data_IF_375230277513
#
_entry.id   IF_375230277513
#
_cell.length_a   1.000
_cell.length_b   1.000
_cell.length_c   1.000
_cell.angle_alpha   90.00
_cell.angle_beta   90.00
_cell.angle_gamma   90.00
#
_symmetry.space_group_name_H-M   'P 1'
#
loop_
_entity.id
_entity.type
_entity.pdbx_description
1 polymer ?
#
# COMPACT_ATOMS: atom_id res chain seq x y z
N UNK A 1 -11.92 15.66 3.90
CA UNK A 1 -12.63 14.39 3.70
C UNK A 1 -11.73 12.99 3.56
N UNK A 2 -12.08 12.30 3.93
CA UNK A 2 -11.67 10.80 4.11
C UNK A 2 -11.42 10.01 2.85
N UNK A 3 -10.38 9.36 2.44
CA UNK A 3 -9.93 8.62 1.25
C UNK A 3 -10.70 7.25 1.24
N UNK A 4 -11.39 6.58 0.89
CA UNK A 4 -11.83 4.91 1.17
C UNK A 4 -11.19 4.62 0.12
N UNK A 5 -10.14 3.49 0.47
CA UNK A 5 -9.01 2.45 -0.24
C UNK A 5 -9.29 1.34 0.05
N UNK A 6 -8.78 -0.11 -0.92
CA UNK A 6 -8.76 -1.19 -0.45
C UNK A 6 -7.40 -1.44 -0.74
N UNK A 7 -6.80 -1.83 0.61
CA UNK A 7 -5.53 -2.65 0.36
C UNK A 7 -5.77 -4.47 -0.11
N UNK A 8 -4.69 -4.81 -0.91
CA UNK A 8 -4.80 -5.82 -1.72
C UNK A 8 -3.50 -6.45 -1.04
N UNK A 9 -3.47 -7.50 -0.59
CA UNK A 9 -2.38 -8.05 -0.16
C UNK A 9 -2.52 -9.45 -0.63
N UNK A 10 -1.33 -10.33 -1.67
CA UNK A 10 -1.52 -11.72 -1.90
C UNK A 10 -1.18 -12.90 -0.92
N UNK A 11 -2.10 -13.59 -0.42
CA UNK A 11 -1.24 -14.58 0.39
C UNK A 11 0.06 -15.01 0.41
N UNK A 12 0.91 -14.25 1.31
CA UNK A 12 2.08 -14.41 1.09
C UNK A 12 2.67 -15.72 2.39
N UNK A 13 1.61 -16.52 2.81
CA UNK A 13 1.91 -17.49 4.05
C UNK A 13 2.28 -18.92 3.58
N UNK A 14 3.21 -18.59 3.87
CA UNK A 14 4.18 -19.66 3.74
C UNK A 14 3.88 -21.14 4.35
N UNK A 15 3.48 -22.26 4.44
CA UNK A 15 2.81 -23.54 5.35
C UNK A 15 3.81 -24.23 4.78
N UNK A 16 4.43 -24.84 5.78
CA UNK A 16 6.04 -26.02 6.20
C UNK A 16 5.20 -26.68 7.02
N UNK A 17 4.20 -27.67 7.61
CA UNK A 17 3.60 -28.69 7.85
C UNK A 17 2.60 -27.68 9.11
N UNK A 18 3.52 -28.01 10.24
CA UNK A 18 2.80 -27.19 11.23
C UNK A 18 3.42 -25.80 11.94
N UNK A 19 4.37 -25.53 10.80
CA UNK A 19 4.96 -23.67 10.49
C UNK A 19 4.02 -23.14 9.55
N UNK A 20 3.76 -21.42 9.91
CA UNK A 20 3.33 -21.19 8.54
C UNK A 20 3.78 -20.16 8.99
N UNK A 21 4.32 -19.13 8.06
CA UNK A 21 5.13 -18.02 8.24
C UNK A 21 4.99 -16.78 6.96
N UNK A 22 4.12 -15.98 7.22
CA UNK A 22 3.74 -14.75 6.78
C UNK A 22 5.01 -13.99 5.91
N UNK A 23 5.51 -14.38 4.76
CA UNK A 23 6.91 -13.63 4.15
C UNK A 23 6.59 -12.13 4.42
N UNK A 24 5.43 -11.59 4.29
CA UNK A 24 5.39 -9.82 4.65
C UNK A 24 5.58 -9.42 5.85
N UNK A 25 5.21 -10.05 6.84
CA UNK A 25 4.83 -9.75 8.30
C UNK A 25 6.25 -9.75 8.51
N UNK A 26 6.97 -11.47 8.20
CA UNK A 26 8.37 -11.34 8.83
C UNK A 26 9.36 -10.15 8.11
N UNK A 27 9.35 -9.51 7.21
CA UNK A 27 9.82 -8.79 6.23
C UNK A 27 9.56 -7.25 7.05
N UNK A 28 8.52 -7.21 7.90
CA UNK A 28 8.07 -6.09 8.20
C UNK A 28 8.37 -5.86 9.89
N UNK A 29 8.48 -7.29 10.29
CA UNK A 29 8.89 -7.25 11.92
C UNK A 29 7.69 -6.91 12.30
N UNK A 30 6.40 -6.83 11.70
CA UNK A 30 5.09 -6.35 12.31
C UNK A 30 3.49 -7.02 11.47
N UNK A 31 2.85 -6.99 12.29
CA UNK A 31 1.18 -7.92 11.60
C UNK A 31 0.93 -6.61 10.58
N UNK A 32 0.71 -6.49 9.08
CA UNK A 32 0.07 -6.02 8.54
C UNK A 32 -1.46 -5.07 8.79
N UNK A 33 -1.93 -6.03 9.73
CA UNK A 33 -3.43 -5.67 10.59
C UNK A 33 -3.01 -4.54 11.50
N UNK A 34 -2.17 -4.79 12.14
CA UNK A 34 -1.62 -4.36 13.29
C UNK A 34 -1.53 -2.65 13.19
N UNK A 35 -0.21 -2.97 11.70
CA UNK A 35 -0.33 -1.26 11.55
C UNK A 35 -1.56 -0.56 11.06
N UNK A 36 -2.08 -1.23 9.91
CA UNK A 36 -3.20 -0.91 9.49
C UNK A 36 -4.66 -0.39 10.68
N UNK A 37 -4.59 -1.41 11.56
CA UNK A 37 -5.61 -1.17 12.57
C UNK A 37 -6.23 0.48 12.33
N UNK A 38 -5.67 1.37 13.16
CA UNK A 38 -6.17 2.53 13.04
C UNK A 38 -6.88 2.97 12.00
N UNK A 39 -6.73 2.40 10.38
CA UNK A 39 -7.27 2.91 8.87
C UNK A 39 -7.99 1.89 8.86
N UNK A 40 -8.71 0.84 9.24
CA UNK A 40 -9.52 0.17 9.28
C UNK A 40 -11.01 0.11 8.85
N UNK A 41 -11.49 0.76 8.02
CA UNK A 41 -13.17 0.95 8.09
C UNK A 41 -14.05 -0.40 7.65
N UNK A 42 -13.41 -1.46 8.62
CA UNK A 42 -14.45 -2.87 7.83
C UNK A 42 -13.53 -4.07 8.50
N UNK A 43 -14.07 -5.04 8.49
CA UNK A 43 -13.38 -6.49 8.37
C UNK A 43 -12.67 -6.99 7.41
N UNK A 44 -11.42 -7.49 7.42
CA UNK A 44 -10.63 -7.84 6.40
C UNK A 44 -10.90 -9.19 6.11
N UNK A 45 -11.00 -8.89 4.63
CA UNK A 45 -12.01 -10.21 3.94
C UNK A 45 -10.91 -10.72 2.94
N UNK A 46 -10.99 -12.47 2.65
CA UNK A 46 -9.73 -13.12 1.49
C UNK A 46 -10.79 -13.17 0.84
N UNK A 47 -9.96 -13.26 -0.62
CA UNK A 47 -10.62 -12.95 -2.20
C UNK A 47 -9.87 -13.63 -2.88
N UNK A 48 -10.19 -14.74 -3.70
CA UNK A 48 -9.47 -15.09 -4.50
C UNK A 48 -7.62 -15.19 -4.21
N UNK A 49 -7.20 -15.55 -2.75
CA UNK A 49 -6.23 -15.88 -2.20
C UNK A 49 -5.37 -14.57 -1.86
N UNK A 50 -6.07 -13.30 -1.85
CA UNK A 50 -5.60 -12.25 -1.57
C UNK A 50 -6.13 -12.18 -0.27
N UNK A 51 -5.85 -10.82 0.80
CA UNK A 51 -6.44 -10.39 1.55
C UNK A 51 -6.95 -9.09 1.40
N UNK A 52 -7.30 -8.77 1.74
CA UNK A 52 -8.39 -7.30 1.36
C UNK A 52 -8.75 -6.32 2.44
N UNK A 53 -7.99 -5.60 3.09
CA UNK A 53 -8.02 -4.79 3.98
C UNK A 53 -8.80 -3.22 3.45
N UNK A 54 -10.16 -3.22 4.03
CA UNK A 54 -10.71 -2.05 3.84
C UNK A 54 -9.99 -0.76 4.53
N UNK A 55 -9.67 0.21 3.90
CA UNK A 55 -9.50 1.49 4.81
C UNK A 55 -10.16 2.48 3.79
N UNK A 56 -10.24 3.41 5.56
CA UNK A 56 -10.38 4.81 5.33
C UNK A 56 -9.41 5.53 5.66
N UNK A 57 -8.86 6.66 4.86
CA UNK A 57 -7.79 7.48 5.09
C UNK A 57 -8.18 8.52 5.57
N UNK A 58 -8.37 9.12 6.86
CA UNK A 58 -8.57 10.91 7.28
C UNK A 58 -7.64 11.74 6.71
N UNK A 59 -8.33 13.17 6.46
CA UNK A 59 -7.22 13.85 6.00
C UNK A 59 -6.09 14.21 7.02
N UNK A 60 -4.57 14.48 6.56
CA UNK A 60 -3.94 14.98 7.58
C UNK A 60 -3.44 13.26 7.88
N UNK A 61 -4.07 12.05 7.84
CA UNK A 61 -3.54 10.48 8.01
C UNK A 61 -2.79 10.24 6.89
N UNK A 62 -1.88 8.80 7.15
CA UNK A 62 -1.73 7.78 6.46
C UNK A 62 -0.23 6.56 7.58
N UNK A 63 -0.31 5.78 6.79
CA UNK A 63 0.79 4.36 7.00
C UNK A 63 1.44 4.69 6.16
N UNK A 64 3.04 4.29 6.76
CA UNK A 64 4.19 4.27 5.86
C UNK A 64 5.01 2.98 6.65
N UNK A 65 5.10 1.92 5.93
CA UNK A 65 5.66 0.54 5.95
C UNK A 65 7.35 0.83 5.47
N UNK A 66 8.38 0.56 6.32
CA UNK A 66 10.14 0.54 6.06
C UNK A 66 10.23 -0.50 5.38
N UNK A 67 10.61 -0.10 4.58
CA UNK A 67 11.13 -1.69 3.88
C UNK A 67 12.56 -2.00 3.96
N UNK A 68 13.20 -0.83 5.21
CA UNK A 68 14.71 -1.14 5.92
C UNK A 68 15.26 -0.61 4.48
N UNK A 69 16.41 -0.99 3.92
CA UNK A 69 17.06 -0.72 3.25
C UNK A 69 16.93 -0.04 1.58
N UNK A 70 15.77 -0.83 1.33
CA UNK A 70 14.87 -0.69 -0.48
C UNK A 70 13.89 0.54 -0.23
N UNK A 71 13.99 1.24 0.95
CA UNK A 71 12.83 2.71 1.20
C UNK A 71 11.71 2.24 1.80
N UNK A 72 10.82 2.84 1.82
CA UNK A 72 9.33 3.06 2.11
C UNK A 72 8.20 2.82 1.72
N UNK A 73 7.30 2.33 1.67
CA UNK A 73 5.95 1.58 1.07
C UNK A 73 4.91 2.55 2.44
N UNK A 74 4.22 3.82 1.42
CA UNK A 74 3.03 4.19 2.35
C UNK A 74 1.93 4.98 1.53
N UNK A 75 1.18 5.10 2.48
CA UNK A 75 -0.08 6.11 1.69
C UNK A 75 -0.33 6.72 2.64
N UNK A 76 -0.88 8.29 1.90
CA UNK A 76 -1.36 9.00 2.87
C UNK A 76 -2.62 9.87 2.50
N UNK A 77 -3.48 10.56 3.14
CA UNK A 77 -3.99 11.59 2.82
C UNK A 77 -3.85 13.10 2.96
N UNK A 78 -3.80 13.90 2.31
CA UNK A 78 -2.69 15.52 2.41
C UNK A 78 -4.02 15.90 1.38
N UNK A 79 -4.69 16.79 1.93
CA UNK A 79 -5.29 17.86 1.12
C UNK A 79 -6.58 17.47 0.01
N UNK A 80 -6.90 16.32 0.56
CA UNK A 80 -7.77 15.25 0.00
C UNK A 80 -7.06 14.30 -1.55
N UNK A 81 -5.68 14.43 -1.26
CA UNK A 81 -5.05 13.73 -2.33
C UNK A 81 -4.53 12.47 -1.66
N UNK A 82 -4.29 11.44 -2.54
CA UNK A 82 -3.21 9.83 -1.71
C UNK A 82 -2.14 10.11 -2.43
N UNK A 83 -1.34 10.82 -1.36
CA UNK A 83 -0.10 10.38 -1.22
C UNK A 83 0.42 9.11 -1.15
N UNK A 84 0.86 8.79 -1.94
CA UNK A 84 2.19 7.68 -2.17
C UNK A 84 3.28 7.45 -2.54
N UNK A 85 3.54 6.72 -1.22
CA UNK A 85 5.30 6.61 -1.24
C UNK A 85 5.48 5.10 -1.30
N UNK A 86 6.77 5.22 -2.27
CA UNK A 86 6.89 3.93 -2.79
C UNK A 86 8.87 3.72 -3.02
N UNK A 87 9.52 2.87 -2.85
CA UNK A 87 11.15 2.50 -3.15
C UNK A 87 10.83 3.61 -4.86
N UNK A 88 12.25 4.34 -4.59
CA UNK A 88 12.71 4.67 -5.81
C UNK A 88 13.16 4.22 -7.09
N UNK A 89 12.74 2.50 -6.71
CA UNK A 89 13.60 1.48 -7.72
C UNK A 89 11.96 1.05 -8.54
N UNK A 90 11.14 1.37 -7.85
CA UNK A 90 9.38 1.16 -8.49
C UNK A 90 8.65 2.87 -8.85
N UNK A 91 9.20 3.95 -8.25
CA UNK A 91 8.33 5.17 -8.81
C UNK A 91 7.87 5.30 -10.06
N UNK A 92 9.37 5.10 -11.21
CA UNK A 92 8.85 5.42 -12.57
C UNK A 92 7.79 4.23 -13.03
N UNK A 93 7.59 2.86 -12.83
CA UNK A 93 6.30 2.26 -12.86
C UNK A 93 5.56 2.20 -12.14
N UNK A 94 5.52 2.84 -11.00
CA UNK A 94 3.91 3.34 -10.15
C UNK A 94 3.27 4.56 -10.93
N UNK A 95 4.57 5.48 -11.24
CA UNK A 95 4.06 6.43 -11.95
C UNK A 95 3.46 6.84 -13.05
N UNK A 96 4.11 5.67 -14.20
CA UNK A 96 3.61 5.07 -15.65
C UNK A 96 2.16 4.49 -15.52
N UNK A 97 2.01 3.45 -14.24
CA UNK A 97 0.72 3.09 -14.21
C UNK A 97 -0.60 4.08 -13.69
N UNK A 98 0.10 4.80 -12.88
CA UNK A 98 -1.15 6.11 -12.16
C UNK A 98 -1.32 7.01 -13.54
N UNK A 99 -0.74 6.95 -14.46
CA UNK A 99 -0.52 7.98 -15.47
C UNK A 99 -0.87 9.55 -15.47
N UNK A 100 -1.72 10.31 -15.77
CA UNK A 100 -2.80 10.53 -15.52
C UNK A 100 -3.44 11.55 -13.97
N UNK A 101 -3.63 10.54 -13.35
CA UNK A 101 -4.05 10.11 -11.74
C UNK A 101 -2.76 10.90 -11.07
N UNK A 102 -1.59 10.85 -11.55
CA UNK A 102 -0.02 11.75 -10.78
C UNK A 102 -0.73 13.27 -10.94
N UNK A 103 -0.53 14.24 -9.91
CA UNK A 103 -1.15 15.18 -9.88
C UNK A 103 0.39 16.08 -9.13
N UNK A 104 0.75 15.25 -8.15
CA UNK A 104 2.21 15.90 -7.69
C UNK A 104 3.20 14.90 -7.68
N UNK A 105 4.28 15.85 -7.80
CA UNK A 105 5.51 14.51 -7.53
C UNK A 105 6.16 13.77 -8.83
N UNK A 106 6.41 13.14 -8.70
CA UNK A 106 7.40 12.10 -7.58
C UNK A 106 8.53 13.27 -7.18
N UNK A 107 8.22 13.06 -5.73
CA UNK A 107 9.49 13.99 -4.98
C UNK A 107 10.43 12.54 -4.01
N UNK A 108 11.61 12.68 -4.57
CA UNK A 108 12.21 12.08 -3.75
C UNK A 108 12.92 12.49 -2.54
N UNK A 109 13.08 11.77 -1.70
CA UNK A 109 14.03 11.30 0.16
C UNK A 109 13.83 10.11 0.43
N UNK A 110 15.36 10.44 0.88
CA UNK A 110 15.46 8.73 1.83
C UNK A 110 15.63 7.49 1.33
N UNK A 111 15.66 7.43 -0.46
CA UNK A 111 15.87 6.15 -0.87
C UNK A 111 13.69 5.56 -1.35
N UNK A 112 13.14 6.79 -1.07
CA UNK A 112 11.40 6.52 -1.67
C UNK A 112 11.00 7.95 -2.13
N UNK A 113 10.55 7.84 -3.11
CA UNK A 113 9.69 8.55 -4.03
C UNK A 113 8.49 8.59 -3.54
N UNK A 114 7.70 10.29 -3.26
CA UNK A 114 6.34 10.28 -2.93
C UNK A 114 5.48 10.88 -3.72
N UNK A 115 4.17 10.36 -4.61
CA UNK A 115 3.31 11.62 -5.33
C UNK A 115 2.49 11.02 -5.06
N UNK A 116 1.70 12.75 -5.08
CA UNK A 116 0.38 13.04 -4.56
C UNK A 116 -0.37 12.78 -6.57
N UNK A 117 -1.46 11.56 -6.02
CA UNK A 117 -2.33 10.67 -6.86
C UNK A 117 -4.13 11.12 -6.56
N UNK A 118 -4.60 11.76 -7.52
CA UNK A 118 -6.12 11.97 -7.65
C UNK A 118 -6.94 10.74 -7.62
N UNK A 119 -7.11 9.99 -6.95
CA UNK A 119 -7.90 8.97 -7.13
C UNK A 119 -9.28 9.22 -7.46
N UNK A 120 -10.08 8.32 -8.78
CA UNK A 120 -11.42 8.76 -8.64
C UNK A 120 -11.86 6.90 -8.08
N UNK A 121 -13.17 7.16 -7.96
CA UNK A 121 -13.81 5.88 -7.69
C UNK A 121 -13.53 4.80 -8.26
N UNK A 122 -13.07 3.64 -8.51
CA UNK A 122 -12.86 2.54 -9.11
C UNK A 122 -11.50 2.62 -9.32
N UNK A 123 -10.79 3.95 -9.30
CA UNK A 123 -9.30 3.19 -9.91
C UNK A 123 -8.50 2.22 -8.78
N UNK A 124 -8.30 1.56 -8.87
CA UNK A 124 -7.08 0.32 -8.92
C UNK A 124 -5.81 0.63 -9.50
N UNK A 125 -4.78 0.27 -8.97
CA UNK A 125 -3.49 0.43 -8.69
C UNK A 125 -2.39 -0.94 -7.97
N UNK A 126 -2.09 -1.44 -8.38
CA UNK A 126 -0.86 -2.59 -7.87
C UNK A 126 0.27 -2.05 -8.30
N UNK A 127 1.72 -2.92 -7.68
CA UNK A 127 3.01 -2.82 -7.74
C UNK A 127 3.45 -3.90 -7.12
N UNK A 128 4.43 -4.15 -7.67
CA UNK A 128 4.81 -5.30 -7.19
C UNK A 128 6.11 -5.13 -5.82
N UNK A 129 5.82 -6.43 -4.71
CA UNK A 129 6.81 -6.92 -3.93
C UNK A 129 7.77 -6.95 -3.94
N UNK A 130 8.82 -6.95 -4.24
CA UNK A 130 10.26 -7.55 -4.92
C UNK A 130 10.05 -8.70 -4.07
N UNK A 131 9.55 -9.91 -4.96
CA UNK A 131 9.38 -11.66 -4.82
C UNK A 131 7.99 -11.66 -3.90
N UNK A 132 7.77 -11.04 -3.06
CA UNK A 132 6.54 -11.60 -2.31
C UNK A 132 5.07 -11.38 -2.81
N UNK A 133 5.03 -10.37 -4.06
CA UNK A 133 3.73 -10.66 -4.78
C UNK A 133 3.35 -9.05 -4.86
N UNK A 134 2.40 -8.97 -5.12
CA UNK A 134 1.56 -7.64 -5.41
C UNK A 134 0.46 -6.73 -4.35
N UNK A 135 1.39 -5.58 -4.19
CA UNK A 135 0.52 -4.53 -3.57
C UNK A 135 -0.60 -4.18 -4.15
N UNK A 136 -1.65 -3.80 -4.20
CA UNK A 136 -2.77 -3.00 -4.60
C UNK A 136 -3.36 -2.18 -3.67
N UNK A 137 -3.94 -1.26 -4.24
CA UNK A 137 -5.09 0.32 -3.45
C UNK A 137 -6.05 0.39 -5.11
N UNK A 138 -7.05 -0.19 -4.31
CA UNK A 138 -8.55 0.29 -4.68
C UNK A 138 -9.14 1.46 -4.35
N UNK A 139 -9.56 2.50 -5.24
CA UNK A 139 -10.53 3.93 -4.68
C UNK A 139 -11.97 3.15 -4.68
N UNK A 140 -12.54 3.52 -3.41
CA UNK A 140 -13.78 3.11 -3.16
C UNK A 140 -14.73 3.90 -3.16
#
# INVERSE_FOLDING_TARGET
MPIRLRLVRPATRVSLGALSIDLVEQALGVSLAALLGPLLDGPITQRGGAMVYPLALPEGQGVAIPMGGWGELGVANRAGLLWLRVPVAVAPIVALRLGAAVVAGPQIAGGSAAMGVRLRPGMAVSWPLAGVGEIGVEAV
#
